data_IF_461216231934
#
_entry.id   IF_461216231934
#
_cell.length_a   1.000
_cell.length_b   1.000
_cell.length_c   1.000
_cell.angle_alpha   90.00
_cell.angle_beta   90.00
_cell.angle_gamma   90.00
#
_symmetry.space_group_name_H-M   'P 1'
#
loop_
_entity.id
_entity.type
_entity.pdbx_description
1 polymer ?
#
# COMPACT_ATOMS: atom_id res chain seq x y z
N UNK A 1 41.44 45.55 -21.18
CA UNK A 1 40.57 45.01 -21.26
C UNK A 1 40.38 43.65 -20.22
N UNK A 2 39.23 44.05 -19.55
CA UNK A 2 39.23 43.03 -18.16
C UNK A 2 37.93 41.99 -18.72
N UNK A 3 38.26 40.63 -18.83
CA UNK A 3 37.07 39.41 -19.21
C UNK A 3 36.90 38.97 -18.01
N UNK A 4 35.73 39.14 -17.41
CA UNK A 4 35.28 37.94 -16.18
C UNK A 4 35.18 37.03 -16.27
N UNK A 5 35.92 35.67 -15.65
CA UNK A 5 35.75 35.04 -15.25
C UNK A 5 34.59 34.32 -14.12
N UNK A 6 33.81 34.26 -14.10
CA UNK A 6 32.49 34.09 -13.70
C UNK A 6 31.37 33.50 -14.61
N UNK A 7 31.58 32.03 -14.94
CA UNK A 7 29.96 30.97 -14.73
C UNK A 7 29.99 29.86 -14.22
N UNK A 8 30.73 29.71 -13.40
CA UNK A 8 31.17 28.35 -12.79
C UNK A 8 30.15 27.97 -11.32
N UNK A 9 29.50 29.00 -10.85
CA UNK A 9 29.17 29.27 -9.78
C UNK A 9 27.23 28.97 -9.54
N UNK A 10 27.06 28.81 -10.87
CA UNK A 10 25.41 28.52 -10.78
C UNK A 10 25.01 27.00 -11.02
N UNK A 11 25.60 26.32 -11.56
CA UNK A 11 25.40 25.02 -11.48
C UNK A 11 24.78 23.77 -9.89
N UNK A 12 25.66 24.71 -9.19
CA UNK A 12 26.08 24.08 -7.74
C UNK A 12 24.26 24.36 -6.69
N UNK A 13 23.66 24.87 -7.61
CA UNK A 13 22.35 25.39 -6.46
C UNK A 13 20.96 24.42 -6.91
N UNK A 14 21.35 23.92 -8.16
CA UNK A 14 20.18 22.68 -8.33
C UNK A 14 20.03 21.60 -7.83
N UNK A 15 21.00 21.14 -7.37
CA UNK A 15 21.14 19.86 -6.26
C UNK A 15 20.11 19.99 -5.07
N UNK A 16 20.32 21.15 -4.63
CA UNK A 16 19.46 21.17 -3.10
C UNK A 16 17.82 21.16 -3.04
N UNK A 17 17.43 20.75 -3.97
CA UNK A 17 16.05 20.21 -4.28
C UNK A 17 14.97 18.44 -4.33
N UNK A 18 16.19 18.06 -3.36
CA UNK A 18 15.93 16.69 -3.33
C UNK A 18 15.71 16.44 -1.53
N UNK A 19 15.19 17.52 -0.91
CA UNK A 19 15.03 17.54 0.45
C UNK A 19 13.31 17.13 0.52
N UNK A 20 12.71 16.22 -0.32
CA UNK A 20 11.70 15.57 0.40
C UNK A 20 11.30 14.71 0.65
N UNK A 21 11.57 14.26 2.21
CA UNK A 21 11.20 13.21 2.42
C UNK A 21 10.01 12.68 3.07
N UNK A 22 9.12 12.11 1.84
CA UNK A 22 7.96 12.01 1.91
C UNK A 22 8.07 10.44 1.32
N UNK A 23 7.92 10.15 3.02
CA UNK A 23 7.89 8.59 3.22
C UNK A 23 7.18 8.00 1.54
N UNK A 24 7.81 7.19 1.32
CA UNK A 24 7.33 6.01 0.03
C UNK A 24 7.06 4.83 0.84
N UNK A 25 6.36 3.94 0.33
CA UNK A 25 6.29 2.64 1.04
C UNK A 25 7.52 1.96 0.55
N UNK A 26 8.24 1.25 1.41
CA UNK A 26 9.35 0.14 1.05
C UNK A 26 9.08 -1.01 1.78
N UNK A 27 8.96 -2.25 1.13
CA UNK A 27 8.34 -3.28 1.39
C UNK A 27 9.59 -4.58 0.96
N UNK A 28 10.54 -4.57 1.70
CA UNK A 28 12.20 -5.85 2.39
C UNK A 28 11.52 -6.89 1.71
N UNK A 29 10.97 -7.32 2.74
CA UNK A 29 10.81 -8.79 2.63
C UNK A 29 9.33 -9.54 1.60
N UNK A 30 9.69 -9.03 0.50
CA UNK A 30 8.28 -9.63 -0.69
C UNK A 30 8.09 -11.23 -0.12
N UNK A 31 9.07 -11.94 -0.08
CA UNK A 31 9.47 -13.18 0.00
C UNK A 31 8.61 -14.34 1.00
N UNK A 32 8.68 -13.18 2.12
CA UNK A 32 7.99 -14.24 3.20
C UNK A 32 6.40 -14.75 2.79
N UNK A 33 6.11 -13.72 1.82
CA UNK A 33 4.30 -14.34 2.28
C UNK A 33 3.99 -15.56 1.13
N UNK A 34 3.25 -16.23 1.62
CA UNK A 34 2.96 -17.90 1.34
C UNK A 34 1.35 -17.78 0.82
N UNK A 35 0.68 -16.73 1.29
CA UNK A 35 -0.62 -16.37 1.08
C UNK A 35 -0.70 -14.72 1.34
N UNK A 36 -2.22 -14.64 0.38
CA UNK A 36 -2.81 -13.99 0.43
C UNK A 36 -4.37 -13.64 0.62
N UNK A 37 -5.00 -12.88 1.69
CA UNK A 37 -6.46 -13.43 1.95
C UNK A 37 -7.22 -11.77 1.18
N UNK A 38 -7.91 -11.68 0.57
CA UNK A 38 -8.58 -10.62 0.32
C UNK A 38 -10.00 -10.29 0.95
N UNK A 39 -10.45 -9.37 1.28
CA UNK A 39 -11.90 -9.26 1.89
C UNK A 39 -12.35 -7.75 1.22
N UNK A 40 -13.54 -8.10 0.36
CA UNK A 40 -13.89 -6.63 0.23
C UNK A 40 -15.51 -6.39 1.45
N UNK A 41 -15.25 -5.49 1.68
CA UNK A 41 -16.72 -4.92 2.48
C UNK A 41 -17.51 -3.65 1.28
N UNK A 42 -18.86 -4.08 1.53
CA UNK A 42 -19.79 -3.59 1.42
C UNK A 42 -20.57 -3.10 1.64
N UNK A 43 -21.62 -2.27 1.78
CA UNK A 43 -22.28 -1.30 2.64
C UNK A 43 -22.13 -1.64 4.32
N UNK A 44 -20.25 -1.93 4.66
CA UNK A 44 -20.41 -1.91 6.51
C UNK A 44 -20.62 -3.97 6.29
N UNK A 45 -20.71 -4.38 4.96
CA UNK A 45 -20.59 -6.18 5.40
C UNK A 45 -19.66 -6.40 4.89
N UNK A 46 -19.05 -7.55 5.57
CA UNK A 46 -18.10 -9.09 5.13
C UNK A 46 -19.02 -10.05 4.79
N UNK A 47 -18.79 -10.45 3.61
CA UNK A 47 -19.16 -11.63 3.51
C UNK A 47 -18.24 -12.96 2.78
N UNK A 48 -18.67 -14.45 2.65
CA UNK A 48 -17.99 -15.15 2.20
C UNK A 48 -17.59 -15.15 1.03
N UNK A 49 -18.72 -14.78 0.16
CA UNK A 49 -18.79 -14.49 -1.01
C UNK A 49 -17.69 -13.43 -1.60
N UNK A 50 -17.45 -12.55 -0.89
CA UNK A 50 -16.69 -11.47 -1.20
C UNK A 50 -14.88 -11.60 -0.45
N UNK A 51 -14.51 -12.77 -0.30
CA UNK A 51 -13.04 -13.28 0.26
C UNK A 51 -12.70 -14.21 -0.70
N UNK A 52 -11.31 -13.74 -0.96
CA UNK A 52 -10.59 -14.56 -2.14
C UNK A 52 -9.37 -14.70 -1.05
N UNK A 53 -9.00 -16.32 -1.33
CA UNK A 53 -8.05 -16.81 -1.21
C UNK A 53 -6.86 -16.26 -2.15
N UNK A 54 -5.36 -16.62 -1.82
CA UNK A 54 -4.42 -16.37 -3.20
C UNK A 54 -3.20 -17.38 -2.58
N UNK A 55 -2.93 -18.03 -3.07
CA UNK A 55 -1.34 -19.01 -2.80
C UNK A 55 -0.32 -18.75 -3.86
N UNK A 56 -0.80 -18.13 -4.89
CA UNK A 56 0.32 -17.71 -6.48
C UNK A 56 1.62 -16.61 -5.37
N UNK A 57 2.54 -17.52 -5.26
CA UNK A 57 4.14 -17.06 -4.45
C UNK A 57 4.54 -15.58 -5.73
N UNK A 58 4.06 -15.55 -7.06
CA UNK A 58 4.30 -14.60 -7.66
C UNK A 58 3.28 -13.54 -7.90
N UNK A 59 2.03 -13.79 -7.71
CA UNK A 59 1.13 -13.07 -8.09
C UNK A 59 0.90 -11.87 -6.48
N UNK A 60 1.56 -12.94 -5.48
CA UNK A 60 1.41 -12.03 -3.98
C UNK A 60 2.80 -11.06 -4.30
N UNK A 61 3.75 -11.56 -4.42
CA UNK A 61 4.94 -10.69 -4.55
C UNK A 61 4.88 -9.42 -5.50
N UNK A 62 3.94 -9.69 -6.91
CA UNK A 62 3.76 -9.01 -7.72
C UNK A 62 2.81 -7.88 -7.17
N UNK A 63 1.83 -7.78 -6.58
CA UNK A 63 1.36 -7.31 -5.46
C UNK A 63 1.93 -5.95 -4.76
N UNK A 64 2.94 -6.55 -4.04
CA UNK A 64 3.74 -6.27 -2.66
C UNK A 64 4.40 -5.08 -3.21
N UNK A 65 5.06 -5.54 -5.06
CA UNK A 65 5.75 -4.82 -5.69
C UNK A 65 5.27 -3.71 -6.22
N UNK A 66 3.91 -3.60 -6.56
CA UNK A 66 3.18 -2.74 -7.13
C UNK A 66 2.71 -1.63 -6.19
N UNK A 67 2.78 -1.67 -4.83
CA UNK A 67 2.16 -0.83 -4.04
C UNK A 67 3.59 0.11 -3.53
N UNK A 68 4.64 -1.15 -3.50
CA UNK A 68 6.10 0.04 -3.69
C UNK A 68 6.37 0.97 -4.10
N UNK A 69 6.48 2.38 -3.33
CA UNK A 69 7.10 3.83 -3.81
C UNK A 69 5.91 4.42 -3.67
N UNK A 70 4.62 4.49 -3.65
CA UNK A 70 3.54 4.93 -3.14
C UNK A 70 3.93 6.05 -2.21
N UNK A 71 3.92 6.90 -2.56
CA UNK A 71 3.94 8.48 -1.62
C UNK A 71 2.53 8.55 -0.05
N UNK A 72 3.00 8.59 0.96
CA UNK A 72 1.92 8.46 1.94
C UNK A 72 2.65 9.52 2.70
N UNK A 73 1.15 9.82 3.45
CA UNK A 73 1.13 10.79 4.48
C UNK A 73 0.47 9.75 5.81
N UNK A 74 0.67 10.71 7.10
CA UNK A 74 0.49 9.98 8.19
C UNK A 74 -1.01 10.50 8.23
N UNK A 75 -2.07 9.98 8.78
CA UNK A 75 -3.48 10.42 8.88
C UNK A 75 -4.13 9.37 10.27
N UNK A 76 -4.66 10.42 11.00
CA UNK A 76 -5.61 9.92 12.04
C UNK A 76 -6.89 9.16 12.11
N UNK A 77 -6.55 7.77 12.55
CA UNK A 77 -7.33 6.47 12.38
C UNK A 77 -8.71 6.35 11.45
N UNK A 78 -9.47 7.36 12.94
CA UNK A 78 -10.84 7.33 13.17
C UNK A 78 -11.16 7.99 11.71
N UNK A 79 -10.89 9.23 11.28
CA UNK A 79 -11.08 9.92 9.88
C UNK A 79 -11.13 8.94 8.84
N UNK A 80 -10.13 8.50 8.19
CA UNK A 80 -10.22 7.10 7.89
C UNK A 80 -10.97 5.92 7.59
N UNK A 81 -11.20 5.45 9.00
CA UNK A 81 -12.28 4.37 9.06
C UNK A 81 -13.38 4.95 8.80
N UNK A 82 -13.80 5.95 8.99
CA UNK A 82 -15.37 6.57 8.81
C UNK A 82 -15.25 6.78 7.74
N UNK A 83 -14.39 7.37 6.54
CA UNK A 83 -14.54 7.24 5.13
C UNK A 83 -14.16 5.89 4.34
N UNK A 84 -13.33 4.70 4.94
CA UNK A 84 -14.10 3.09 4.82
C UNK A 84 -15.04 2.64 4.64
N UNK A 85 -15.76 3.15 5.86
CA UNK A 85 -17.08 2.81 5.62
C UNK A 85 -18.17 3.20 4.83
N UNK A 86 -18.19 4.16 4.40
CA UNK A 86 -18.69 5.22 3.68
C UNK A 86 -18.45 4.85 1.98
N UNK A 87 -17.63 3.93 1.94
CA UNK A 87 -18.06 3.45 0.54
C UNK A 87 -16.95 1.81 0.23
N UNK A 88 -16.86 1.18 -0.77
CA UNK A 88 -16.80 -0.53 -0.86
C UNK A 88 -15.31 -0.10 -0.42
N UNK A 89 -14.79 -1.51 0.26
CA UNK A 89 -13.01 -1.20 0.57
C UNK A 89 -12.57 -2.65 0.50
N UNK A 90 -11.44 -2.81 0.42
CA UNK A 90 -10.56 -3.97 0.65
C UNK A 90 -9.35 -4.25 1.68
N UNK A 91 -9.49 -4.95 2.13
CA UNK A 91 -8.56 -5.59 2.78
C UNK A 91 -7.64 -6.58 2.34
N UNK A 92 -6.16 -6.47 2.07
CA UNK A 92 -5.27 -7.35 1.59
C UNK A 92 -4.38 -7.65 3.14
N UNK A 93 -4.69 -9.07 3.66
CA UNK A 93 -3.75 -9.24 4.25
C UNK A 93 -2.58 -10.84 3.80
N UNK A 94 -1.30 -10.46 4.69
CA UNK A 94 -0.27 -11.29 3.62
C UNK A 94 0.15 -12.29 5.02
N UNK A 95 0.34 -13.69 4.56
CA UNK A 95 0.57 -14.52 5.98
C UNK A 95 1.78 -14.92 5.44
N UNK A 96 2.46 -15.12 6.32
CA UNK A 96 3.93 -16.11 6.44
C UNK A 96 3.46 -17.64 6.03
N UNK A 97 1.99 -18.24 6.72
CA UNK A 97 1.42 -19.53 6.99
C UNK A 97 0.92 -20.00 5.48
N UNK A 98 0.76 -20.76 4.86
CA UNK A 98 0.22 -20.92 3.89
C UNK A 98 -1.21 -21.31 3.75
N UNK A 99 -2.44 -21.49 5.13
CA UNK A 99 -3.17 -21.58 5.93
C UNK A 99 -3.52 -20.51 6.83
N UNK A 100 -4.62 -19.53 6.78
CA UNK A 100 -5.27 -18.56 7.53
C UNK A 100 -5.68 -19.49 8.70
N UNK A 101 -4.90 -19.78 9.32
CA UNK A 101 -5.92 -20.24 10.52
C UNK A 101 -6.70 -19.11 11.02
N UNK A 102 -7.93 -19.88 12.00
CA UNK A 102 -9.26 -19.31 12.27
C UNK A 102 -8.69 -18.64 14.08
N UNK A 103 -7.71 -18.70 14.22
CA UNK A 103 -7.27 -18.37 15.27
C UNK A 103 -6.94 -16.46 15.42
N UNK A 104 -7.08 -15.58 16.91
CA UNK A 104 -7.19 -14.43 16.58
C UNK A 104 -5.78 -13.90 16.41
N UNK A 105 -4.75 -14.61 15.43
CA UNK A 105 -3.66 -14.25 15.55
C UNK A 105 -3.33 -13.16 14.56
N UNK A 106 -2.90 -12.05 14.42
CA UNK A 106 -2.44 -10.53 13.95
C UNK A 106 -2.11 -11.05 12.94
N UNK A 107 -2.74 -10.65 11.56
CA UNK A 107 -1.71 -10.41 10.55
C UNK A 107 -0.65 -9.89 10.69
N UNK A 108 0.71 -10.55 10.33
CA UNK A 108 1.83 -10.41 9.85
C UNK A 108 1.89 -8.79 9.11
N UNK A 109 1.44 -8.50 7.96
CA UNK A 109 1.23 -7.60 6.84
C UNK A 109 -0.77 -7.70 6.53
N UNK A 110 -0.38 -6.02 6.69
CA UNK A 110 -1.81 -5.91 5.35
C UNK A 110 -2.08 -4.51 5.00
N UNK A 111 -2.67 -4.09 4.24
CA UNK A 111 -3.14 -2.69 4.06
C UNK A 111 -4.45 -3.01 3.33
N UNK A 112 -5.13 -1.70 3.16
CA UNK A 112 -6.50 -1.55 2.95
C UNK A 112 -6.40 -0.67 1.66
N UNK A 113 -7.58 -0.81 0.83
CA UNK A 113 -7.99 -0.26 -0.28
C UNK A 113 -9.02 0.18 -0.47
N UNK A 114 -9.61 2.00 -0.53
CA UNK A 114 -10.64 1.84 -0.85
C UNK A 114 -11.17 2.18 -2.10
N UNK A 115 -12.53 2.16 -2.48
CA UNK A 115 -13.39 2.12 -4.27
C UNK A 115 -12.62 3.16 -4.85
N UNK A 116 -12.16 4.38 -4.38
CA UNK A 116 -11.60 5.32 -5.11
C UNK A 116 -10.24 5.03 -5.39
N UNK A 117 -9.42 4.18 -5.01
CA UNK A 117 -8.09 3.93 -5.26
C UNK A 117 -7.37 4.92 -4.11
N UNK A 118 -7.74 4.92 -2.96
CA UNK A 118 -6.59 5.23 -1.47
C UNK A 118 -6.54 4.16 -1.05
N UNK A 119 -4.95 3.81 -0.82
CA UNK A 119 -4.46 3.11 -0.18
C UNK A 119 -4.35 3.38 1.11
N UNK A 120 -4.14 2.39 1.87
CA UNK A 120 -3.76 2.90 3.42
C UNK A 120 -2.75 2.01 4.39
N UNK A 121 -1.71 2.17 4.77
CA UNK A 121 -1.14 0.96 5.16
C UNK A 121 -0.64 1.16 7.26
N UNK A 122 -1.63 0.23 8.02
CA UNK A 122 -1.01 0.54 9.33
C UNK A 122 0.52 -0.41 9.71
N UNK A 123 0.94 -0.49 8.58
CA UNK A 123 2.16 -1.62 9.10
C UNK A 123 3.63 -0.65 7.94
N UNK A 124 4.79 -0.65 8.39
CA UNK A 124 5.71 -0.53 7.66
C UNK A 124 6.48 -1.41 6.71
N UNK A 125 6.40 -3.08 7.49
CA UNK A 125 6.92 -4.24 7.20
C UNK A 125 5.60 -5.55 7.44
N UNK A 126 6.54 -6.34 7.05
CA UNK A 126 5.90 -8.12 7.92
C UNK A 126 6.29 -7.68 9.68
N UNK A 127 5.29 -8.06 10.35
CA UNK A 127 5.21 -7.83 11.94
C UNK A 127 6.00 -6.72 12.73
N UNK A 128 5.63 -5.09 11.57
CA UNK A 128 5.96 -4.32 11.68
C UNK A 128 4.58 -3.02 11.91
N UNK A 129 3.93 -2.89 13.12
CA UNK A 129 2.71 -1.63 13.11
C UNK A 129 3.32 -0.58 13.26
N UNK A 130 2.58 0.72 12.55
CA UNK A 130 2.85 2.14 12.72
C UNK A 130 1.57 2.71 12.11
N UNK A 131 1.65 4.10 12.67
CA UNK A 131 0.22 4.90 12.79
C UNK A 131 0.13 4.76 11.14
N UNK A 132 -1.52 4.96 11.11
CA UNK A 132 -1.89 4.39 9.73
C UNK A 132 -1.44 5.92 8.52
N UNK A 133 -0.40 5.63 7.84
CA UNK A 133 -0.01 6.24 6.66
C UNK A 133 -0.89 6.05 5.14
N UNK A 134 -1.28 7.06 4.67
CA UNK A 134 -2.39 7.37 3.25
C UNK A 134 -1.84 7.65 2.16
N UNK A 135 -1.92 6.80 1.01
CA UNK A 135 -1.50 7.95 -0.23
C UNK A 135 -1.85 9.42 0.03
N UNK A 136 -0.91 10.14 -0.71
CA UNK A 136 -1.28 11.61 -1.09
C UNK A 136 -1.89 11.63 -2.00
N UNK A 137 -1.94 10.53 -3.09
CA UNK A 137 -3.12 10.84 -4.43
C UNK A 137 -3.95 9.89 -4.43
N UNK A 138 -4.91 9.56 -5.38
CA UNK A 138 -5.74 7.91 -5.65
C UNK A 138 -5.27 7.52 -7.18
N UNK A 139 -5.52 6.41 -6.36
CA UNK A 139 -5.03 5.13 -7.39
C UNK A 139 -5.65 4.84 -8.16
N UNK A 140 -6.85 4.74 -8.80
CA UNK A 140 -7.71 3.69 -9.19
C UNK A 140 -7.22 2.74 -10.16
N UNK A 141 -6.55 3.15 -10.70
CA UNK A 141 -5.68 2.17 -12.11
C UNK A 141 -4.87 1.28 -11.51
N UNK A 142 -4.64 1.68 -10.27
CA UNK A 142 -3.68 0.67 -9.78
C UNK A 142 -4.30 0.01 -8.86
N UNK A 143 -5.70 -0.23 -8.55
CA UNK A 143 -6.56 -0.81 -7.85
C UNK A 143 -6.68 -1.98 -8.94
N UNK A 144 -7.32 -1.19 -9.99
CA UNK A 144 -8.11 -2.23 -11.58
C UNK A 144 -6.62 -3.31 -11.33
N UNK A 145 -5.65 -2.62 -11.76
CA UNK A 145 -4.31 -3.77 -12.11
C UNK A 145 -4.24 -4.69 -11.08
N UNK A 146 -4.44 -4.40 -9.38
CA UNK A 146 -4.45 -5.13 -8.71
C UNK A 146 -5.66 -6.38 -9.06
N UNK A 147 -6.77 -6.18 -8.88
CA UNK A 147 -8.11 -6.71 -9.25
C UNK A 147 -7.82 -7.93 -9.98
N UNK A 148 -6.93 -7.10 -11.30
CA UNK A 148 -6.54 -7.84 -12.69
C UNK A 148 -6.12 -8.78 -12.14
N UNK A 149 -4.90 -8.78 -11.83
CA UNK A 149 -3.82 -9.64 -11.24
C UNK A 149 -4.19 -10.88 -10.28
N UNK A 150 -5.02 -10.25 -9.39
CA UNK A 150 -5.63 -11.32 -8.50
C UNK A 150 -6.90 -11.89 -9.00
N UNK A 151 -7.90 -12.02 -10.12
CA UNK A 151 -8.52 -12.32 -10.77
C UNK A 151 -9.98 -12.06 -9.86
N UNK A 152 -10.35 -10.44 -9.18
CA UNK A 152 -10.95 -10.62 -8.46
C UNK A 152 -12.56 -10.16 -9.67
N UNK A 153 -13.33 -10.74 -8.99
CA UNK A 153 -14.66 -10.31 -10.01
C UNK A 153 -15.70 -10.22 -9.29
N UNK A 154 -15.93 -10.48 -7.81
CA UNK A 154 -17.06 -10.03 -7.28
C UNK A 154 -17.13 -8.46 -6.79
#
# INVERSE_FOLDING_TARGET
MKYQIVPLMIILLLLSACSGNKEAIKIEDKGMANALFIQKVEDNIAKEEMTKFVRDKDKIKNVLSMVEGLKVKEMVNENFFREMESQNSYTLGFSEKEKFEATGEPMPYAFYILEDGTFAFPYDGFNSQHPLRVTKEKHPQLLKKIKKLLDIDF
#
